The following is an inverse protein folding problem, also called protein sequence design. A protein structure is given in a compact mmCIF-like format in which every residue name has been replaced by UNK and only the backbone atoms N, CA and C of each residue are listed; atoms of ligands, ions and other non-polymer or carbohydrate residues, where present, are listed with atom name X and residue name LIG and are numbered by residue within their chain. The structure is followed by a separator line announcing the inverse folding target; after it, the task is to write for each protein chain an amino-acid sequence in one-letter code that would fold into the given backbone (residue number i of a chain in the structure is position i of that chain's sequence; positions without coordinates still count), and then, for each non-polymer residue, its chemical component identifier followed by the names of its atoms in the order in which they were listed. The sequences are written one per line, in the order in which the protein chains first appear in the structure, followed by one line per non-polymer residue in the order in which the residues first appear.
data_IF_415674118322
#
_entry.id   IF_415674118322
#
_cell.length_a   1.000
_cell.length_b   1.000
_cell.length_c   1.000
_cell.angle_alpha   90.00
_cell.angle_beta   90.00
_cell.angle_gamma   90.00
#
_symmetry.space_group_name_H-M   'P 1'
#
loop_
_entity.id
_entity.type
_entity.pdbx_description
1 polymer ?
#
# COMPACT_ATOMS: atom_id res chain seq x y z
N UNK A 1 1.07 -20.39 -32.40
CA UNK A 1 0.74 -20.24 -30.95
C UNK A 1 2.45 -20.01 -30.52
N UNK A 2 2.39 -19.20 -30.07
CA UNK A 2 4.10 -18.32 -29.80
C UNK A 2 4.75 -18.91 -28.08
N UNK A 3 5.27 -20.15 -28.10
CA UNK A 3 5.98 -21.00 -27.02
C UNK A 3 5.56 -20.07 -26.19
N UNK A 4 5.56 -20.61 -24.51
CA UNK A 4 5.62 -19.75 -23.56
C UNK A 4 4.35 -19.17 -23.06
N UNK A 5 3.35 -18.93 -23.41
CA UNK A 5 2.00 -18.55 -23.20
C UNK A 5 0.75 -19.22 -22.79
N UNK A 6 0.23 -18.98 -21.50
CA UNK A 6 -0.64 -19.42 -20.81
C UNK A 6 -1.83 -19.00 -21.57
N UNK A 7 -2.77 -19.89 -22.41
CA UNK A 7 -3.83 -19.59 -23.13
C UNK A 7 -5.10 -19.81 -22.37
N UNK A 8 -6.30 -19.02 -22.28
CA UNK A 8 -7.74 -19.64 -22.06
C UNK A 8 -8.55 -19.42 -23.16
N UNK A 9 -9.18 -20.51 -23.46
CA UNK A 9 -9.91 -20.71 -24.98
C UNK A 9 -11.29 -20.73 -24.21
N UNK A 10 -12.82 -20.62 -24.72
CA UNK A 10 -13.74 -21.00 -24.93
C UNK A 10 -14.77 -22.57 -25.26
N UNK A 11 -13.32 -23.02 -25.86
CA UNK A 11 -13.70 -24.24 -26.19
C UNK A 11 -14.21 -24.18 -27.88
N UNK A 12 -14.01 -22.98 -28.46
CA UNK A 12 -14.52 -22.60 -30.25
C UNK A 12 -12.85 -22.08 -30.50
N UNK A 13 -11.88 -22.11 -30.24
CA UNK A 13 -10.91 -21.69 -30.34
C UNK A 13 -10.52 -20.37 -29.92
N UNK A 14 -11.35 -19.71 -29.30
CA UNK A 14 -11.67 -18.39 -28.69
C UNK A 14 -10.59 -18.06 -28.28
N UNK A 15 -9.65 -17.42 -27.81
CA UNK A 15 -9.14 -16.76 -26.58
C UNK A 15 -9.73 -15.93 -25.80
N UNK A 16 -9.96 -16.46 -24.55
CA UNK A 16 -10.62 -15.06 -23.76
C UNK A 16 -9.59 -14.63 -22.64
N UNK A 17 -8.18 -14.99 -22.39
CA UNK A 17 -7.16 -14.74 -21.80
C UNK A 17 -5.82 -15.10 -22.30
N UNK A 18 -4.88 -14.73 -22.32
CA UNK A 18 -3.27 -15.45 -22.49
C UNK A 18 -2.50 -14.37 -21.20
N UNK A 19 -1.29 -14.83 -21.17
CA UNK A 19 -0.34 -13.94 -20.75
C UNK A 19 0.13 -13.37 -21.36
N UNK A 20 0.62 -12.31 -20.81
CA UNK A 20 1.36 -11.12 -21.63
C UNK A 20 3.13 -11.26 -21.51
N UNK A 21 4.13 -12.11 -21.88
CA UNK A 21 4.98 -12.49 -21.63
C UNK A 21 6.17 -11.53 -22.01
N UNK A 22 7.13 -11.14 -21.49
CA UNK A 22 8.34 -10.34 -21.87
C UNK A 22 9.02 -10.62 -22.40
N UNK A 23 9.44 -11.68 -22.81
CA UNK A 23 10.69 -12.13 -23.26
C UNK A 23 10.16 -13.43 -24.07
N UNK A 24 11.01 -13.98 -25.19
CA UNK A 24 10.47 -15.64 -25.84
C UNK A 24 11.32 -16.38 -25.04
N UNK A 25 10.54 -17.62 -24.99
CA UNK A 25 11.21 -18.53 -24.51
C UNK A 25 12.03 -19.05 -25.13
N UNK A 26 13.08 -19.56 -24.25
CA UNK A 26 14.69 -20.29 -24.87
C UNK A 26 14.86 -21.43 -25.49
N UNK A 27 14.11 -22.03 -24.19
CA UNK A 27 14.44 -23.59 -23.79
C UNK A 27 13.26 -24.61 -24.13
N UNK A 28 13.62 -25.95 -24.60
CA UNK A 28 12.67 -26.75 -25.34
C UNK A 28 11.60 -27.00 -24.32
N UNK A 29 11.51 -26.75 -22.76
CA UNK A 29 10.55 -27.10 -22.26
C UNK A 29 9.76 -26.27 -21.71
N UNK A 30 8.97 -25.91 -21.37
CA UNK A 30 8.08 -24.92 -20.82
C UNK A 30 7.02 -25.26 -19.61
N UNK A 31 6.95 -25.10 -18.16
CA UNK A 31 6.37 -25.76 -17.07
C UNK A 31 5.31 -24.36 -17.07
N UNK A 32 4.66 -24.67 -16.63
CA UNK A 32 2.97 -23.67 -15.62
C UNK A 32 3.30 -24.66 -14.81
N UNK A 33 3.88 -24.21 -13.61
CA UNK A 33 3.90 -24.60 -12.40
C UNK A 33 3.07 -23.56 -10.84
N UNK A 34 2.64 -24.16 -10.24
CA UNK A 34 1.53 -23.54 -9.15
C UNK A 34 3.02 -24.11 -7.74
N UNK A 35 3.15 -22.60 -7.20
CA UNK A 35 3.99 -22.78 -6.16
C UNK A 35 3.48 -23.16 -4.85
N UNK A 36 4.16 -23.25 -3.68
CA UNK A 36 3.97 -23.70 -2.43
C UNK A 36 3.31 -22.26 -2.03
N UNK A 37 3.75 -21.24 -2.44
CA UNK A 37 3.79 -19.45 -1.57
C UNK A 37 2.09 -19.33 -2.81
N UNK A 38 1.49 -19.92 -3.87
CA UNK A 38 0.24 -19.90 -4.49
C UNK A 38 0.77 -18.84 -5.40
N UNK A 39 1.91 -18.56 -5.83
CA UNK A 39 2.22 -17.92 -7.02
C UNK A 39 2.30 -18.97 -8.25
N UNK A 40 1.74 -19.03 -8.86
CA UNK A 40 1.05 -19.42 -10.28
C UNK A 40 2.24 -18.98 -11.49
N UNK A 41 3.25 -19.89 -12.21
CA UNK A 41 4.40 -19.27 -12.37
C UNK A 41 4.48 -20.18 -13.78
N UNK A 42 5.41 -19.38 -15.32
CA UNK A 42 5.03 -19.91 -16.46
C UNK A 42 6.77 -19.53 -16.34
N UNK A 43 7.58 -20.42 -16.59
CA UNK A 43 9.37 -20.61 -16.83
C UNK A 43 9.50 -21.73 -17.81
N UNK A 44 10.73 -21.35 -18.26
CA UNK A 44 11.80 -22.77 -19.02
C UNK A 44 12.52 -23.09 -18.05
N UNK A 45 12.90 -24.39 -18.21
CA UNK A 45 13.78 -25.17 -17.56
C UNK A 45 15.19 -24.88 -17.24
N UNK A 46 15.70 -24.03 -18.53
CA UNK A 46 16.83 -23.84 -18.71
C UNK A 46 17.25 -22.42 -17.64
N UNK A 47 15.98 -21.56 -17.84
CA UNK A 47 15.98 -20.52 -16.36
C UNK A 47 16.51 -20.31 -15.35
N UNK A 48 17.50 -19.56 -14.30
CA UNK A 48 17.25 -19.73 -13.05
C UNK A 48 16.09 -19.74 -12.61
N UNK A 49 16.21 -19.91 -11.20
CA UNK A 49 14.82 -20.08 -10.03
C UNK A 49 14.90 -19.01 -10.23
N UNK A 50 13.78 -18.10 -10.13
CA UNK A 50 13.55 -16.84 -10.27
C UNK A 50 13.20 -15.94 -11.64
N UNK A 51 13.45 -16.48 -12.46
CA UNK A 51 14.03 -15.45 -13.55
C UNK A 51 12.69 -16.30 -14.68
N UNK A 52 11.34 -15.97 -14.18
CA UNK A 52 9.81 -16.00 -15.10
C UNK A 52 9.82 -15.61 -16.10
N UNK A 53 8.73 -16.24 -16.88
CA UNK A 53 8.38 -15.35 -18.22
C UNK A 53 6.97 -15.04 -18.01
N UNK A 54 6.64 -15.37 -16.92
CA UNK A 54 5.46 -14.50 -16.45
C UNK A 54 4.78 -15.30 -14.76
N UNK A 55 4.37 -14.26 -13.87
CA UNK A 55 3.71 -14.97 -12.64
C UNK A 55 2.69 -14.21 -12.53
N UNK A 56 1.92 -14.83 -11.76
CA UNK A 56 0.36 -14.41 -11.19
C UNK A 56 0.78 -13.17 -10.24
N UNK A 57 1.75 -13.26 -9.41
CA UNK A 57 1.97 -12.43 -8.27
C UNK A 57 2.37 -11.20 -8.74
N UNK A 58 2.30 -10.70 -10.19
CA UNK A 58 2.71 -9.14 -10.59
C UNK A 58 1.12 -9.06 -11.46
N UNK A 59 0.03 -9.67 -11.04
CA UNK A 59 -1.00 -9.64 -11.55
C UNK A 59 -2.55 -10.50 -10.58
N UNK A 60 -2.15 -9.53 -9.29
CA UNK A 60 -3.14 -9.53 -8.10
C UNK A 60 -4.62 -9.15 -8.30
N UNK A 61 -5.38 -10.39 -7.71
CA UNK A 61 -7.09 -9.75 -7.78
C UNK A 61 -7.19 -8.15 -6.15
N UNK A 62 -7.74 -8.94 -5.27
CA UNK A 62 -8.49 -8.22 -4.56
C UNK A 62 -7.53 -8.06 -2.88
N UNK A 63 -6.40 -9.14 -3.29
CA UNK A 63 -5.64 -10.41 -2.04
C UNK A 63 -4.07 -10.27 -2.73
N UNK A 64 -3.12 -10.05 -1.27
CA UNK A 64 -1.96 -10.33 -1.16
C UNK A 64 -1.73 -10.80 -0.35
N UNK A 65 -0.90 -11.92 -0.75
CA UNK A 65 -0.38 -12.72 -0.08
C UNK A 65 0.86 -12.61 0.34
N UNK A 66 1.71 -13.77 1.22
CA UNK A 66 2.70 -13.72 1.99
C UNK A 66 3.92 -13.70 0.55
N UNK A 67 5.22 -12.95 0.26
CA UNK A 67 5.79 -12.89 -0.36
C UNK A 67 5.53 -12.42 -1.61
N UNK A 68 4.10 -11.53 -1.47
CA UNK A 68 3.93 -10.74 -2.70
C UNK A 68 4.14 -9.18 -2.20
N UNK A 69 4.53 -8.89 -3.52
CA UNK A 69 5.09 -7.07 -3.44
C UNK A 69 3.67 -6.09 -3.82
N UNK A 70 3.40 -4.97 -2.93
CA UNK A 70 2.44 -4.11 -2.96
C UNK A 70 3.21 -2.91 -3.24
N UNK A 71 3.05 -2.38 -4.42
CA UNK A 71 3.63 -0.89 -4.72
C UNK A 71 3.93 -0.79 -6.28
N UNK A 72 5.06 -0.24 -6.72
CA UNK A 72 5.79 0.20 -7.58
C UNK A 72 6.98 0.08 -8.28
N UNK A 73 7.33 -0.85 -9.37
CA UNK A 73 8.07 -1.46 -10.01
C UNK A 73 8.33 -0.03 -11.07
N UNK A 74 9.57 0.77 -10.98
CA UNK A 74 10.28 1.91 -11.76
C UNK A 74 10.73 1.53 -13.46
N UNK A 75 11.48 0.21 -13.19
CA UNK A 75 12.06 -0.44 -14.68
C UNK A 75 10.94 -0.79 -15.36
N UNK A 76 9.60 -1.58 -15.00
CA UNK A 76 8.59 -2.21 -15.68
C UNK A 76 7.50 -1.35 -15.57
N UNK A 77 7.51 -0.48 -15.08
CA UNK A 77 6.60 0.90 -14.62
C UNK A 77 4.96 0.00 -14.31
N UNK A 78 5.21 -1.14 -13.52
CA UNK A 78 3.92 -1.40 -13.02
C UNK A 78 4.16 -1.19 -11.26
N UNK A 79 2.37 -0.65 -11.44
CA UNK A 79 1.85 -0.79 -10.01
C UNK A 79 0.98 -1.13 -9.20
N UNK A 80 1.35 -2.06 -8.52
CA UNK A 80 0.03 -3.05 -7.95
C UNK A 80 -1.29 -2.41 -7.33
N UNK A 81 -0.93 -1.52 -6.92
CA UNK A 81 -2.13 -0.67 -6.08
C UNK A 81 -3.54 -0.17 -7.56
N UNK A 82 -2.57 0.20 -8.68
CA UNK A 82 -3.78 0.10 -9.65
C UNK A 82 -4.73 -0.77 -10.73
N UNK A 83 -3.37 -1.73 -10.43
CA UNK A 83 -4.15 -3.19 -10.84
C UNK A 83 -5.46 -3.69 -9.82
N UNK A 84 -4.95 -3.92 -8.77
CA UNK A 84 -5.91 -4.36 -7.82
C UNK A 84 -7.18 -2.98 -7.65
N UNK A 85 -7.16 -1.72 -7.66
CA UNK A 85 -8.30 -0.85 -7.72
C UNK A 85 -8.14 -0.71 -9.52
N UNK A 86 -9.03 -1.49 -10.03
CA UNK A 86 -9.86 -1.29 -11.42
C UNK A 86 -9.60 0.55 -11.85
N UNK A 87 -9.30 0.90 -12.79
CA UNK A 87 -9.50 2.70 -12.80
C UNK A 87 -11.02 3.06 -12.81
N UNK A 88 -11.69 2.07 -13.22
CA UNK A 88 -13.16 2.25 -13.29
C UNK A 88 -14.05 2.61 -11.69
N UNK A 89 -13.08 2.37 -10.67
CA UNK A 89 -14.38 2.52 -9.75
C UNK A 89 -13.83 3.35 -8.61
N UNK A 90 -14.64 4.56 -9.03
CA UNK A 90 -14.11 5.94 -8.46
C UNK A 90 -14.27 5.90 -7.13
N UNK A 91 -15.36 5.06 -6.18
CA UNK A 91 -15.15 5.00 -4.43
C UNK A 91 -13.67 4.15 -4.16
N UNK A 92 -13.30 3.27 -4.50
CA UNK A 92 -12.10 2.35 -4.69
C UNK A 92 -10.42 3.54 -5.19
N UNK A 93 -10.66 4.57 -5.95
CA UNK A 93 -9.76 5.36 -6.48
C UNK A 93 -9.49 6.71 -5.41
N UNK A 94 -10.55 7.01 -4.87
CA UNK A 94 -10.79 8.11 -3.62
C UNK A 94 -10.12 7.48 -2.31
N UNK A 95 -10.55 6.26 -1.63
CA UNK A 95 -9.99 5.49 -0.71
C UNK A 95 -8.13 5.26 -0.61
N UNK A 96 -8.10 5.04 -2.20
CA UNK A 96 -6.45 4.48 -2.32
C UNK A 96 -5.69 5.49 -2.76
N UNK A 97 -5.83 6.96 -3.23
CA UNK A 97 -5.13 8.44 -3.15
C UNK A 97 -5.29 8.61 -1.58
N UNK A 98 -6.23 8.12 -0.90
CA UNK A 98 -5.69 8.49 1.14
C UNK A 98 -4.76 7.75 1.52
N UNK A 99 -4.72 6.63 1.19
CA UNK A 99 -4.03 5.65 1.14
C UNK A 99 -2.58 5.90 0.77
N UNK A 100 -2.35 6.12 -0.40
CA UNK A 100 -0.97 6.83 -1.20
C UNK A 100 -0.49 7.64 -0.44
N UNK A 101 -1.96 8.76 -0.13
CA UNK A 101 -1.27 10.04 0.46
C UNK A 101 -1.40 10.33 1.77
N UNK A 102 -1.47 9.68 3.17
CA UNK A 102 -1.98 9.83 4.17
C UNK A 102 -1.14 8.84 4.95
N UNK A 103 -0.66 7.77 4.61
CA UNK A 103 0.27 6.57 4.72
C UNK A 103 1.71 6.78 4.80
N UNK A 104 2.45 7.98 4.87
CA UNK A 104 3.89 7.59 5.12
C UNK A 104 4.29 6.83 6.07
N UNK A 105 5.71 6.19 5.23
CA UNK A 105 6.53 5.04 5.87
C UNK A 105 7.46 5.45 7.51
N UNK A 106 7.41 5.50 8.10
CA UNK A 106 8.32 6.21 9.42
C UNK A 106 9.18 5.02 9.81
N UNK A 107 9.87 4.51 9.06
CA UNK A 107 10.83 3.54 9.21
C UNK A 107 10.46 1.92 10.32
N UNK A 108 9.22 2.13 10.84
CA UNK A 108 9.01 0.81 11.34
C UNK A 108 7.37 0.42 11.00
N UNK A 109 6.71 1.43 10.43
CA UNK A 109 5.06 1.43 9.82
C UNK A 109 4.60 2.34 9.41
N UNK A 110 3.43 2.54 8.94
CA UNK A 110 2.88 3.21 8.07
C UNK A 110 1.94 4.28 9.20
N UNK A 111 2.29 5.38 9.06
CA UNK A 111 1.66 6.71 10.18
C UNK A 111 0.41 6.45 10.53
N UNK A 112 -0.42 5.82 9.54
CA UNK A 112 -1.86 6.03 9.98
C UNK A 112 -2.46 4.48 9.84
N UNK A 113 -1.98 3.51 9.66
CA UNK A 113 -1.75 2.25 10.82
C UNK A 113 -1.59 1.95 11.64
N UNK A 114 -1.52 2.37 12.58
CA UNK A 114 -0.97 2.04 14.34
C UNK A 114 -1.03 1.33 14.78
N UNK A 115 -2.32 0.03 13.97
CA UNK A 115 -3.06 -1.01 14.83
C UNK A 115 -1.53 -1.98 14.10
N UNK A 116 -0.50 -1.82 12.95
CA UNK A 116 0.22 -2.57 12.34
C UNK A 116 1.65 -2.51 13.45
N UNK A 117 1.47 -3.61 13.95
CA UNK A 117 2.89 -3.05 14.75
C UNK A 117 3.75 -4.98 14.73
N UNK A 118 4.97 -4.90 14.41
CA UNK A 118 5.96 -6.10 14.89
C UNK A 118 5.09 -7.06 15.87
N UNK A 119 5.04 -8.43 15.21
CA UNK A 119 4.56 -9.52 16.09
C UNK A 119 5.22 -10.92 15.85
N UNK A 120 4.54 -11.97 16.20
CA UNK A 120 4.76 -13.11 16.53
C UNK A 120 4.39 -13.93 15.15
N UNK A 121 3.57 -13.31 13.99
CA UNK A 121 2.90 -13.92 12.92
C UNK A 121 3.78 -13.93 11.75
N UNK A 122 3.61 -12.23 11.55
CA UNK A 122 4.21 -11.93 10.30
C UNK A 122 5.46 -10.86 10.68
N UNK A 123 6.62 -10.82 9.81
CA UNK A 123 7.46 -9.83 9.51
C UNK A 123 6.85 -8.99 8.59
N UNK A 124 6.97 -7.61 8.14
CA UNK A 124 6.47 -7.30 7.22
C UNK A 124 8.04 -5.96 7.10
N UNK A 125 7.95 -5.41 5.55
CA UNK A 125 9.09 -4.31 5.42
C UNK A 125 8.44 -3.35 3.96
N UNK A 126 8.97 -2.25 4.38
CA UNK A 126 8.99 -1.53 3.24
C UNK A 126 10.80 -1.45 2.71
N UNK A 127 10.54 -1.96 1.23
CA UNK A 127 11.69 -1.54 0.05
C UNK A 127 11.74 -0.34 -0.31
N UNK A 128 12.71 0.29 -0.57
CA UNK A 128 12.55 1.81 -1.76
C UNK A 128 13.68 1.78 -1.69
N UNK A 129 14.11 1.61 -3.24
CA UNK A 129 15.65 1.91 -4.06
C UNK A 129 15.06 2.71 -5.33
N UNK A 130 16.11 2.88 -6.44
CA UNK A 130 16.50 3.44 -7.43
C UNK A 130 15.25 2.10 -8.28
N UNK A 131 15.06 1.10 -8.14
CA UNK A 131 14.31 -0.08 -9.17
C UNK A 131 12.81 -0.14 -8.62
N UNK A 132 12.68 -0.15 -7.38
CA UNK A 132 11.33 -0.23 -6.92
C UNK A 132 10.90 -0.06 -5.18
N UNK A 133 9.70 0.54 -5.73
CA UNK A 133 9.22 0.70 -3.81
C UNK A 133 8.27 -0.49 -3.68
N UNK A 134 8.26 -0.81 -2.73
CA UNK A 134 6.72 -1.77 -2.23
C UNK A 134 6.88 -2.44 -0.97
N UNK A 135 5.93 -2.33 -0.55
CA UNK A 135 5.35 -3.21 0.92
C UNK A 135 5.52 -4.84 0.32
N UNK A 136 5.91 -5.98 1.32
CA UNK A 136 6.03 -7.01 1.36
C UNK A 136 5.78 -7.38 2.89
N UNK A 137 5.71 -8.24 3.17
CA UNK A 137 5.37 -9.25 4.50
C UNK A 137 5.15 -10.82 4.09
N UNK A 138 6.37 -11.23 5.01
CA UNK A 138 6.02 -13.28 4.96
C UNK A 138 5.69 -13.48 6.44
N UNK A 139 5.47 -14.73 6.20
CA UNK A 139 4.74 -15.31 7.66
C UNK A 139 6.12 -15.84 8.27
N UNK A 140 5.90 -15.74 9.60
CA UNK A 140 7.28 -16.16 10.46
C UNK A 140 6.57 -17.87 10.80
N UNK A 141 5.56 -18.12 10.81
CA UNK A 141 5.31 -19.82 10.66
C UNK A 141 4.38 -19.92 9.62
N UNK A 142 4.66 -21.05 8.63
CA UNK A 142 3.97 -21.22 7.50
C UNK A 142 2.82 -21.68 8.05
N UNK A 143 2.68 -22.37 9.12
CA UNK A 143 1.14 -23.22 9.87
C UNK A 143 0.29 -21.86 9.71
N UNK A 144 0.42 -20.79 9.92
CA UNK A 144 -0.52 -19.91 10.08
C UNK A 144 -0.85 -19.18 9.41
N UNK A 145 -2.18 -19.27 8.19
CA UNK A 145 -2.73 -18.49 7.30
C UNK A 145 -2.81 -16.88 6.96
N UNK A 146 -2.65 -16.03 6.71
CA UNK A 146 -2.91 -14.46 6.90
C UNK A 146 -2.82 -14.26 5.47
N UNK A 147 -3.81 -12.96 5.27
CA UNK A 147 -3.92 -12.57 3.81
C UNK A 147 -3.95 -11.14 3.81
N UNK A 148 -3.92 -10.18 2.97
CA UNK A 148 -4.39 -8.86 3.12
C UNK A 148 -5.61 -8.42 1.95
N UNK A 149 -6.69 -8.37 2.47
CA UNK A 149 -7.87 -8.06 1.48
C UNK A 149 -8.10 -7.07 1.06
N UNK A 150 -8.65 -6.23 0.32
CA UNK A 150 -9.29 -5.20 -0.31
C UNK A 150 -10.50 -5.15 -0.70
N UNK A 151 -11.49 -4.67 -0.19
CA UNK A 151 -12.82 -4.89 0.28
C UNK A 151 -13.54 -4.45 -1.04
N UNK A 152 -14.96 -4.62 -1.67
CA UNK A 152 -15.62 -3.66 -2.43
C UNK A 152 -15.43 -2.18 -2.13
N UNK A 153 -15.56 -1.46 -1.26
CA UNK A 153 -16.03 -0.83 -0.11
C UNK A 153 -14.64 0.15 0.06
N UNK A 154 -13.12 -0.20 -0.46
CA UNK A 154 -11.96 0.16 -0.48
C UNK A 154 -11.68 0.21 1.05
N UNK A 155 -12.25 -0.87 2.01
CA UNK A 155 -11.15 -1.13 3.16
C UNK A 155 -10.79 -1.86 2.77
N UNK A 156 -9.15 -1.84 3.44
CA UNK A 156 -8.16 -2.87 3.30
C UNK A 156 -7.95 -3.43 5.02
N UNK A 157 -8.22 -4.81 5.10
CA UNK A 157 -8.72 -6.00 5.99
C UNK A 157 -7.51 -6.99 5.85
N UNK A 158 -6.67 -7.26 7.02
CA UNK A 158 -6.18 -8.21 7.44
C UNK A 158 -6.94 -9.43 7.99
N UNK A 159 -6.98 -11.20 7.32
CA UNK A 159 -7.78 -11.86 7.89
C UNK A 159 -6.43 -12.89 8.40
N UNK A 160 -6.68 -13.39 9.39
CA UNK A 160 -5.63 -14.61 9.76
C UNK A 160 -6.93 -15.66 10.38
N UNK A 161 -6.18 -16.49 9.95
CA UNK A 161 -6.68 -18.28 10.41
C UNK A 161 -5.88 -18.71 10.96
N UNK A 162 -6.21 -18.85 12.60
CA UNK A 162 -5.43 -19.05 13.89
C UNK A 162 -5.98 -20.46 13.68
N UNK A 163 -4.88 -21.74 13.16
CA UNK A 163 -4.34 -23.07 12.99
C UNK A 163 -4.21 -23.31 14.76
N UNK A 164 -5.91 -24.82 15.58
CA UNK A 164 -5.57 -24.88 16.48
C UNK A 164 -6.13 -24.42 17.04
N UNK A 165 -6.94 -22.80 16.93
CA UNK A 165 -7.84 -22.13 17.70
C UNK A 165 -8.95 -21.91 17.38
N UNK A 166 -9.11 -21.90 16.50
CA UNK A 166 -10.62 -21.35 15.90
C UNK A 166 -10.96 -22.02 14.52
N UNK A 167 -12.28 -22.61 13.90
CA UNK A 167 -12.26 -23.24 12.53
C UNK A 167 -12.81 -21.86 11.76
N UNK A 168 -12.05 -20.52 12.04
CA UNK A 168 -12.83 -19.54 10.79
C UNK A 168 -11.45 -18.67 10.73
N UNK A 169 -11.97 -17.86 9.51
CA UNK A 169 -11.01 -16.17 9.73
C UNK A 169 -11.20 -15.44 10.63
N UNK A 170 -10.29 -14.78 11.61
CA UNK A 170 -10.18 -13.67 12.62
C UNK A 170 -9.68 -12.22 11.39
N UNK A 171 -10.32 -11.18 11.75
CA UNK A 171 -9.97 -9.93 11.60
C UNK A 171 -8.86 -9.46 12.40
N UNK A 172 -7.71 -8.86 12.10
CA UNK A 172 -6.68 -8.77 12.74
C UNK A 172 -6.18 -7.14 12.30
N UNK A 173 -6.30 -6.99 11.71
CA UNK A 173 -6.17 -5.27 11.32
C UNK A 173 -7.52 -4.97 10.45
N UNK A 174 -7.54 -3.43 9.99
CA UNK A 174 -8.58 -2.88 9.36
C UNK A 174 -8.30 -1.34 9.44
N UNK A 175 -8.21 -0.72 7.80
CA UNK A 175 -7.96 0.73 7.76
C UNK A 175 -8.93 1.14 6.14
N UNK A 176 -9.57 2.20 6.58
CA UNK A 176 -9.82 2.74 7.71
C UNK A 176 -10.17 2.40 8.93
N UNK A 177 -9.83 3.17 9.75
CA UNK A 177 -10.07 2.97 11.67
C UNK A 177 -11.75 3.51 12.48
N UNK A 178 -11.21 4.83 11.88
CA UNK A 178 -12.19 5.53 12.55
C UNK A 178 -12.20 6.86 11.40
N UNK A 179 -13.54 7.80 11.78
CA UNK A 179 -13.43 8.61 10.53
C UNK A 179 -12.27 9.51 10.59
N UNK A 180 -11.68 9.68 11.35
CA UNK A 180 -10.18 10.58 11.63
C UNK A 180 -9.37 10.36 10.20
N UNK A 181 -9.32 8.65 9.73
CA UNK A 181 -9.22 8.77 8.92
C UNK A 181 -9.67 8.90 7.31
N UNK A 182 -10.45 9.29 7.04
CA UNK A 182 -11.19 10.25 6.20
C UNK A 182 -10.22 11.11 5.65
N UNK A 183 -9.95 10.80 4.47
CA UNK A 183 -8.79 11.81 3.81
C UNK A 183 -9.81 13.29 3.89
N UNK A 184 -9.10 14.28 4.00
CA UNK A 184 -9.65 15.77 4.06
C UNK A 184 -10.94 16.30 4.68
N UNK A 185 -10.90 15.61 5.81
CA UNK A 185 -12.12 15.29 7.04
C UNK A 185 -11.72 16.93 7.43
N UNK A 186 -10.99 17.20 7.76
CA UNK A 186 -10.16 18.55 7.94
C UNK A 186 -9.73 18.79 7.27
N UNK A 187 -9.52 20.60 7.19
CA UNK A 187 -9.10 21.42 6.24
C UNK A 187 -7.37 21.29 6.78
N UNK A 188 -7.08 22.45 6.33
CA UNK A 188 -5.53 22.67 6.49
C UNK A 188 -5.21 23.18 8.27
N UNK A 189 -4.20 22.44 8.81
CA UNK A 189 -4.17 22.85 10.15
C UNK A 189 -5.54 22.00 10.82
N UNK A 190 -6.37 21.45 10.64
CA UNK A 190 -7.81 21.44 11.45
C UNK A 190 -7.29 20.59 12.29
N UNK A 191 -6.60 20.22 12.82
CA UNK A 191 -6.18 19.78 14.19
C UNK A 191 -6.50 20.99 15.43
N UNK A 192 -6.34 22.45 14.79
CA UNK A 192 -6.47 23.52 15.66
C UNK A 192 -5.50 23.66 16.81
N UNK A 193 -4.14 23.34 16.64
CA UNK A 193 -3.41 23.21 17.41
C UNK A 193 -3.01 24.23 18.47
N UNK A 194 -2.02 24.32 19.53
CA UNK A 194 -2.63 25.42 20.26
C UNK A 194 -1.46 27.16 19.97
N UNK A 195 -1.48 26.86 18.83
CA UNK A 195 -0.51 28.26 18.13
C UNK A 195 -1.68 28.48 16.80
N UNK A 196 -2.82 27.67 16.60
CA UNK A 196 -3.64 28.28 15.45
C UNK A 196 -5.13 28.77 16.11
N UNK A 197 -6.07 29.35 14.96
CA UNK A 197 -6.97 29.22 15.64
C UNK A 197 -7.83 28.87 14.19
N UNK A 198 -9.29 28.83 14.64
CA UNK A 198 -10.15 28.11 13.49
C UNK A 198 -10.40 29.15 12.30
N UNK A 199 -10.17 29.20 10.98
CA UNK A 199 -10.22 30.64 10.28
C UNK A 199 -12.35 31.30 9.77
N UNK A 200 -12.97 30.15 10.13
CA UNK A 200 -14.36 30.52 10.43
C UNK A 200 -14.94 29.81 11.94
N UNK A 201 -14.91 30.87 13.23
CA UNK A 201 -15.28 30.24 14.08
C UNK A 201 -16.46 29.73 13.76
N UNK A 202 -17.64 30.12 13.91
CA UNK A 202 -19.14 29.84 13.66
C UNK A 202 -19.15 28.41 12.86
N UNK A 203 -18.53 28.19 11.93
CA UNK A 203 -18.26 26.62 10.89
C UNK A 203 -17.97 25.88 11.85
N UNK A 204 -16.71 26.37 12.50
CA UNK A 204 -16.28 25.01 13.61
C UNK A 204 -16.85 25.09 14.18
N UNK A 205 -17.70 25.62 15.51
CA UNK A 205 -18.64 25.29 16.02
C UNK A 205 -19.70 25.03 15.95
N UNK A 206 -20.44 24.94 14.45
CA UNK A 206 -20.93 23.64 13.78
C UNK A 206 -20.27 22.78 13.33
N UNK A 207 -19.24 22.17 13.59
CA UNK A 207 -18.49 20.66 13.08
C UNK A 207 -18.16 21.06 11.88
N UNK A 208 -18.50 21.92 10.84
CA UNK A 208 -17.27 22.11 9.60
C UNK A 208 -16.21 22.72 10.13
N UNK A 209 -14.75 21.50 9.79
CA UNK A 209 -13.84 21.96 9.96
C UNK A 209 -13.41 21.83 8.48
N UNK A 210 -13.71 21.99 7.60
CA UNK A 210 -13.25 22.21 6.21
C UNK A 210 -12.60 23.59 5.99
N UNK A 211 -12.39 24.53 6.61
CA UNK A 211 -11.80 25.48 6.33
C UNK A 211 -10.87 25.44 7.17
N UNK A 212 -10.44 24.59 8.23
CA UNK A 212 -8.71 24.91 8.70
C UNK A 212 -8.69 25.44 9.63
N UNK A 213 -7.84 25.52 10.12
CA UNK A 213 -7.07 26.99 10.77
C UNK A 213 -6.13 27.45 10.46
N UNK A 214 -5.46 28.67 11.09
CA UNK A 214 -4.50 29.58 10.87
C UNK A 214 -3.82 30.22 11.75
N UNK A 215 -2.27 30.10 11.32
CA UNK A 215 -1.61 30.74 12.57
C UNK A 215 -2.39 32.37 12.97
N UNK A 216 -2.10 31.96 14.74
CA UNK A 216 -2.38 33.18 15.67
C UNK A 216 -1.48 34.31 15.46
N UNK A 217 -0.10 33.82 15.28
CA UNK A 217 1.27 34.98 14.87
C UNK A 217 1.70 34.69 13.72
N UNK A 218 1.73 35.47 12.82
CA UNK A 218 2.55 35.62 11.83
C UNK A 218 3.82 35.31 11.79
N UNK A 219 4.47 34.59 11.28
CA UNK A 219 5.58 34.40 10.93
C UNK A 219 6.58 35.28 10.35
N UNK A 220 7.74 35.29 11.13
CA UNK A 220 9.00 36.72 10.91
C UNK A 220 10.17 35.87 11.08
N UNK A 221 10.80 35.43 9.41
CA UNK A 221 11.87 35.18 9.43
C UNK A 221 13.17 36.16 9.03
N UNK A 222 13.55 36.73 9.05
CA UNK A 222 13.94 38.36 8.45
C UNK A 222 14.52 39.04 9.70
N UNK A 223 13.43 39.63 10.85
CA UNK A 223 13.65 40.75 11.69
C UNK A 223 14.00 40.38 13.04
N UNK A 224 15.02 39.61 13.19
CA UNK A 224 15.63 38.90 14.41
C UNK A 224 14.81 38.40 15.64
N UNK A 225 13.32 38.31 15.07
CA UNK A 225 12.98 37.38 15.76
C UNK A 225 13.34 35.76 15.40
N UNK A 226 13.87 34.41 16.09
CA UNK A 226 13.97 33.36 15.70
C UNK A 226 12.65 32.88 15.36
N UNK A 227 11.71 32.34 14.60
CA UNK A 227 10.85 31.56 14.29
C UNK A 227 11.48 29.84 14.80
N UNK A 228 10.41 29.56 15.72
CA UNK A 228 10.65 28.22 16.20
C UNK A 228 9.99 27.14 15.77
N UNK A 229 9.87 26.05 16.76
CA UNK A 229 8.90 25.22 15.63
C UNK A 229 8.65 24.31 17.26
N UNK A 230 7.46 23.73 17.61
CA UNK A 230 7.16 22.79 18.47
C UNK A 230 6.51 21.29 17.76
N UNK A 231 7.09 20.62 18.71
CA UNK A 231 7.43 19.41 18.99
C UNK A 231 5.87 18.79 18.84
N UNK A 232 4.82 18.06 18.41
CA UNK A 232 3.90 17.42 18.47
C UNK A 232 3.99 15.91 18.39
N UNK A 233 3.66 15.15 19.73
CA UNK A 233 4.01 13.88 19.48
C UNK A 233 2.57 12.75 19.21
N UNK A 234 2.40 11.76 18.63
CA UNK A 234 1.29 10.97 18.77
C UNK A 234 0.49 11.39 17.58
N UNK A 235 0.59 12.35 16.78
CA UNK A 235 0.58 12.93 15.25
C UNK A 235 0.93 11.93 14.16
N UNK A 236 -0.38 11.59 13.16
CA UNK A 236 -0.32 10.99 11.84
C UNK A 236 0.43 11.91 11.06
N UNK A 237 1.85 11.30 10.20
CA UNK A 237 2.53 12.83 9.18
C UNK A 237 1.11 13.18 8.32
N UNK A 238 1.33 14.55 7.99
CA UNK A 238 0.66 15.16 7.00
C UNK A 238 0.97 14.65 5.64
N UNK A 239 0.13 15.02 4.92
CA UNK A 239 0.10 14.41 3.35
C UNK A 239 1.50 15.47 2.54
N UNK A 240 2.37 14.12 2.24
CA UNK A 240 3.65 14.38 1.41
C UNK A 240 3.59 14.76 0.26
N UNK A 241 2.70 15.41 -0.21
CA UNK A 241 3.03 15.43 -1.82
C UNK A 241 3.87 17.36 -2.07
N UNK A 242 3.87 18.01 -1.38
CA UNK A 242 4.60 18.71 -1.50
C UNK A 242 6.17 18.93 -0.15
N UNK A 243 6.24 17.63 0.30
CA UNK A 243 7.30 17.02 1.00
C UNK A 243 8.99 16.75 0.09
N UNK A 244 9.86 17.01 0.67
CA UNK A 244 11.09 16.67 0.05
C UNK A 244 11.91 15.64 1.44
N UNK A 245 12.63 14.57 1.07
CA UNK A 245 12.98 13.58 2.24
C UNK A 245 14.76 13.75 1.90
N UNK A 246 15.13 13.63 2.87
CA UNK A 246 16.95 13.03 2.47
C UNK A 246 17.86 12.10 2.97
N UNK A 247 17.47 11.08 2.95
CA UNK A 247 18.22 10.01 3.56
C UNK A 247 19.42 9.89 4.19
N UNK A 248 20.47 10.66 3.41
CA UNK A 248 21.21 10.78 4.20
C UNK A 248 21.26 11.96 5.63
N UNK A 249 20.49 12.53 5.49
CA UNK A 249 20.28 13.65 6.54
C UNK A 249 20.35 12.90 8.34
N UNK A 250 21.14 13.62 8.99
CA UNK A 250 21.19 12.81 10.29
C UNK A 250 20.45 14.39 11.33
N UNK A 251 20.28 13.99 12.50
CA UNK A 251 19.28 15.09 13.42
C UNK A 251 20.62 15.72 14.27
N UNK A 252 21.89 15.42 13.85
CA UNK A 252 22.98 16.01 14.17
C UNK A 252 23.65 17.58 13.45
#
# INVERSE_FOLDING_TARGET
MTPGILVLDNGSDNIIWSTNTSRPAQGPVLVAQLLDSGNLVVRDTLTDDGNFLWQSFDYPSDTLLPGMKLGKDFETGLEILRIIVNLEDIHKMAQLSSIELDHAWNGVRFSGVPNLSPNSIFRYRLVFNDKEVYYSYDLINSSVISRLMLSQNGVLQRWTWPVGRSQGWVLYLTTPTDNCDTYSLCGAYGTCLNKFAPKDSNAWANTDWSNGCVRKTPLDCYNNRSDGFLMYSHVKLPDTRNSWFNVSMTLE
#
